data_IF_339540825082
#
_entry.id   IF_339540825082
#
_cell.length_a   1.000
_cell.length_b   1.000
_cell.length_c   1.000
_cell.angle_alpha   90.00
_cell.angle_beta   90.00
_cell.angle_gamma   90.00
#
_symmetry.space_group_name_H-M   'P 1'
#
loop_
_entity.id
_entity.type
_entity.pdbx_description
1 polymer ?
#
# COMPACT_ATOMS: atom_id res chain seq x y z
N UNK A 1 8.44 24.53 13.49
CA UNK A 1 7.44 24.21 15.07
C UNK A 1 6.28 23.70 13.54
N UNK A 2 6.38 22.31 13.39
CA UNK A 2 5.28 22.20 12.57
C UNK A 2 5.04 20.55 12.87
N UNK A 3 3.60 20.10 13.54
CA UNK A 3 3.06 19.25 13.05
C UNK A 3 2.99 18.20 13.93
N UNK A 4 2.94 18.31 15.18
CA UNK A 4 2.14 17.31 16.37
C UNK A 4 1.02 16.56 15.90
N UNK A 5 -0.20 18.01 15.02
CA UNK A 5 -1.47 17.92 15.22
C UNK A 5 -1.85 16.79 14.52
N UNK A 6 -0.93 16.77 13.00
CA UNK A 6 -1.69 15.87 11.96
C UNK A 6 -1.65 14.57 12.34
N UNK A 7 -0.51 14.32 12.84
CA UNK A 7 0.27 12.79 13.27
C UNK A 7 -0.75 12.13 14.33
N UNK A 8 -1.40 12.94 15.57
CA UNK A 8 -2.21 12.86 16.56
C UNK A 8 -3.54 12.50 15.74
N UNK A 9 -4.00 12.99 14.79
CA UNK A 9 -5.24 12.79 13.73
C UNK A 9 -5.47 11.86 13.38
N UNK A 10 -4.30 11.58 12.24
CA UNK A 10 -4.12 10.19 11.46
C UNK A 10 -4.23 9.08 12.73
N UNK A 11 -3.67 8.89 13.41
CA UNK A 11 -3.49 8.05 14.84
C UNK A 11 -5.38 7.27 14.97
N UNK A 12 -5.42 9.05 15.46
CA UNK A 12 -7.11 8.64 16.12
C UNK A 12 -8.12 8.19 14.93
N UNK A 13 -7.64 8.32 13.74
CA UNK A 13 -8.59 8.09 12.46
C UNK A 13 -8.83 6.47 12.27
N UNK A 14 -6.94 6.21 11.86
CA UNK A 14 -7.07 4.92 12.14
C UNK A 14 -7.44 3.82 13.41
N UNK A 15 -6.74 4.55 14.22
CA UNK A 15 -7.69 3.62 15.99
C UNK A 15 -9.37 3.53 16.09
N UNK A 16 -9.99 4.85 15.45
CA UNK A 16 -11.59 4.70 15.41
C UNK A 16 -12.13 3.68 14.02
N UNK A 17 -11.24 3.53 12.74
CA UNK A 17 -11.43 2.94 11.88
C UNK A 17 -11.21 0.94 12.25
N UNK A 18 -9.67 0.77 12.72
CA UNK A 18 -9.64 -0.42 13.69
C UNK A 18 -10.95 -1.02 14.68
N UNK A 19 -11.28 0.23 14.87
CA UNK A 19 -12.34 0.04 16.22
C UNK A 19 -13.16 -0.29 16.00
N UNK A 20 -14.19 0.43 14.58
CA UNK A 20 -15.19 0.28 13.90
C UNK A 20 -15.31 -1.56 13.42
N UNK A 21 -14.20 -1.46 12.75
CA UNK A 21 -13.59 -2.67 11.40
C UNK A 21 -13.48 -4.26 12.71
N UNK A 22 -13.54 -3.44 13.56
CA UNK A 22 -13.44 -5.02 15.01
C UNK A 22 -14.92 -5.06 15.43
N UNK A 23 -15.80 -4.06 15.22
CA UNK A 23 -17.03 -4.52 16.29
C UNK A 23 -18.20 -5.16 14.80
N UNK A 24 -17.55 -5.07 13.70
CA UNK A 24 -18.28 -5.16 12.51
C UNK A 24 -17.80 -6.44 11.54
N UNK A 25 -18.06 -7.44 12.33
CA UNK A 25 -17.59 -8.60 11.78
C UNK A 25 -17.85 -9.38 10.25
N UNK A 26 -17.51 -8.81 9.15
CA UNK A 26 -17.19 -8.58 8.18
C UNK A 26 -16.89 -7.47 7.10
N UNK A 27 -16.84 -6.42 7.51
CA UNK A 27 -16.59 -4.87 6.85
C UNK A 27 -14.96 -4.66 5.88
N UNK A 28 -14.77 -4.60 4.94
CA UNK A 28 -13.09 -4.19 4.69
C UNK A 28 -12.58 -2.99 5.20
N UNK A 29 -11.97 -2.65 5.58
CA UNK A 29 -11.12 -1.39 5.48
C UNK A 29 -12.03 -0.74 4.27
N UNK A 30 -11.88 -0.80 3.20
CA UNK A 30 -11.55 0.29 2.08
C UNK A 30 -13.09 0.07 2.09
N UNK A 31 -14.56 -0.67 2.13
CA UNK A 31 -15.65 -0.54 2.04
C UNK A 31 -16.35 0.77 3.72
N UNK A 32 -15.32 0.56 4.77
CA UNK A 32 -15.56 1.41 5.26
C UNK A 32 -15.50 2.73 5.29
N UNK A 33 -14.47 3.08 4.76
CA UNK A 33 -14.01 4.67 4.23
C UNK A 33 -14.96 4.97 3.36
N UNK A 34 -14.98 3.71 2.05
CA UNK A 34 -15.92 4.30 0.54
C UNK A 34 -17.68 4.66 1.22
N UNK A 35 -18.07 3.74 2.33
CA UNK A 35 -19.39 4.54 2.31
C UNK A 35 -19.98 5.84 3.41
N UNK A 36 -18.34 6.60 3.99
CA UNK A 36 -18.58 7.60 4.26
C UNK A 36 -18.14 8.76 3.33
N UNK A 37 -18.52 8.29 2.09
CA UNK A 37 -18.05 9.34 0.62
C UNK A 37 -19.66 9.71 0.80
N UNK A 38 -19.99 11.05 1.06
CA UNK A 38 -21.04 11.80 0.53
C UNK A 38 -21.77 11.80 -0.92
N UNK A 39 -20.85 11.70 -1.66
CA UNK A 39 -21.12 12.00 -3.50
C UNK A 39 -21.57 10.51 -3.60
N UNK A 40 -23.01 9.96 -4.26
CA UNK A 40 -23.33 8.97 -4.72
C UNK A 40 -22.60 8.27 -5.66
N UNK A 41 -22.36 8.94 -6.77
CA UNK A 41 -21.60 9.00 -8.36
C UNK A 41 -20.61 8.14 -7.77
N UNK A 42 -19.54 9.23 -6.85
CA UNK A 42 -18.44 8.85 -6.75
C UNK A 42 -17.82 7.92 -5.80
N UNK A 43 -18.80 7.38 -4.61
CA UNK A 43 -19.10 6.05 -4.09
C UNK A 43 -18.47 5.06 -4.66
N UNK A 44 -20.64 5.05 -5.74
CA UNK A 44 -20.29 4.02 -6.60
C UNK A 44 -18.76 3.57 -7.45
N UNK A 45 -18.54 4.55 -8.08
CA UNK A 45 -17.17 4.94 -9.07
C UNK A 45 -16.26 4.16 -8.16
N UNK A 46 -15.72 4.72 -6.42
CA UNK A 46 -14.91 3.89 -5.77
C UNK A 46 -15.10 2.39 -5.72
N UNK A 47 -16.57 2.32 -5.23
CA UNK A 47 -16.47 0.87 -5.17
C UNK A 47 -16.52 0.01 -6.37
N UNK A 48 -16.92 0.29 -7.61
CA UNK A 48 -16.42 -0.60 -8.96
C UNK A 48 -15.03 -0.72 -9.34
N UNK A 49 -14.22 0.17 -8.61
CA UNK A 49 -12.88 0.08 -9.12
C UNK A 49 -12.47 -1.25 -7.79
N UNK A 50 -12.51 -1.07 -6.74
CA UNK A 50 -12.24 -2.09 -5.71
C UNK A 50 -12.43 -3.54 -5.86
N UNK A 51 -14.46 -3.47 -6.27
CA UNK A 51 -14.73 -5.06 -6.88
C UNK A 51 -14.14 -5.52 -8.02
N UNK A 52 -13.75 -4.99 -8.47
CA UNK A 52 -12.62 -5.38 -10.37
C UNK A 52 -11.81 -5.81 -9.75
N UNK A 53 -10.99 -5.16 -8.76
CA UNK A 53 -9.37 -5.84 -7.97
C UNK A 53 -9.80 -7.28 -7.46
N UNK A 54 -10.66 -6.90 -6.04
CA UNK A 54 -11.08 -8.19 -5.40
C UNK A 54 -11.32 -9.30 -6.13
N UNK A 55 -12.08 -9.19 -7.08
CA UNK A 55 -13.04 -10.34 -7.97
C UNK A 55 -11.47 -10.88 -8.78
N UNK A 56 -10.66 -10.37 -9.44
CA UNK A 56 -9.94 -10.89 -9.72
C UNK A 56 -8.58 -11.63 -8.81
N UNK A 57 -8.26 -10.99 -7.97
CA UNK A 57 -7.69 -11.47 -6.94
C UNK A 57 -7.92 -12.40 -6.23
N UNK A 58 -9.30 -13.05 -5.78
CA UNK A 58 -9.97 -14.01 -5.36
C UNK A 58 -9.49 -15.87 -6.03
N UNK A 59 -8.90 -15.56 -7.41
CA UNK A 59 -8.39 -16.77 -7.89
C UNK A 59 -6.85 -16.73 -7.61
N UNK A 60 -6.23 -15.93 -7.62
CA UNK A 60 -4.89 -15.89 -6.87
C UNK A 60 -4.07 -16.26 -6.12
N UNK A 61 -3.04 -16.77 -6.40
CA UNK A 61 -1.75 -16.89 -5.21
C UNK A 61 -1.97 -15.67 -4.49
N UNK A 62 -1.41 -15.62 -2.63
CA UNK A 62 -1.46 -14.61 -2.07
C UNK A 62 0.24 -14.39 -2.21
N UNK A 63 0.54 -13.16 -1.85
CA UNK A 63 2.05 -12.40 -2.15
C UNK A 63 2.60 -12.30 -1.13
N UNK A 64 3.73 -12.79 -0.79
CA UNK A 64 4.60 -12.25 0.76
C UNK A 64 5.07 -10.97 0.36
N UNK A 65 4.62 -9.78 1.02
CA UNK A 65 5.46 -8.54 0.96
C UNK A 65 5.83 -8.03 2.33
N UNK A 66 6.41 -7.09 2.32
CA UNK A 66 7.05 -6.13 3.46
C UNK A 66 6.90 -4.58 2.76
N UNK A 67 6.50 -3.40 3.57
CA UNK A 67 6.88 -2.18 3.27
C UNK A 67 7.34 -1.84 4.53
N UNK A 68 9.38 -1.40 4.05
CA UNK A 68 9.76 -0.58 4.80
C UNK A 68 10.18 1.33 4.54
N UNK A 69 10.59 1.65 5.61
CA UNK A 69 11.37 3.03 5.94
C UNK A 69 12.42 3.16 5.27
N UNK A 70 12.89 4.38 5.59
CA UNK A 70 14.54 4.54 5.15
C UNK A 70 15.49 4.22 6.10
N UNK A 71 15.10 3.76 7.33
CA UNK A 71 16.17 2.78 8.59
C UNK A 71 15.63 1.61 8.06
N UNK A 72 14.92 0.52 7.38
CA UNK A 72 14.68 -0.52 7.06
C UNK A 72 13.75 -1.38 8.11
N UNK A 73 13.15 0.17 8.85
CA UNK A 73 12.08 -0.78 9.72
C UNK A 73 10.50 -1.09 9.17
N UNK A 74 10.15 -2.23 9.55
CA UNK A 74 8.62 -2.58 9.02
C UNK A 74 7.69 -1.38 9.27
N UNK A 75 7.02 -1.08 8.29
CA UNK A 75 5.63 -0.44 8.36
C UNK A 75 4.46 -1.23 8.43
N UNK A 76 3.60 -1.23 9.33
CA UNK A 76 2.66 -1.60 9.50
C UNK A 76 1.54 -1.01 9.23
N UNK A 77 1.59 0.04 8.75
CA UNK A 77 -0.22 0.84 8.75
C UNK A 77 -1.08 0.87 7.58
N UNK A 78 -0.10 0.17 6.18
CA UNK A 78 -0.99 -0.56 5.29
C UNK A 78 -1.48 -2.15 5.48
N UNK A 79 -0.57 -2.85 6.56
CA UNK A 79 -1.04 -4.36 6.54
C UNK A 79 -2.61 -4.49 6.30
N UNK A 80 -3.30 -3.85 6.16
CA UNK A 80 -5.00 -4.10 6.32
C UNK A 80 -5.33 -4.11 5.02
N UNK A 81 -4.89 -2.58 4.10
CA UNK A 81 -5.12 -2.54 2.64
C UNK A 81 -4.04 -3.69 2.04
N UNK A 82 -3.31 -4.20 2.01
CA UNK A 82 -2.37 -5.08 1.35
C UNK A 82 -2.74 -6.90 1.92
N UNK A 83 -3.38 -6.73 2.72
CA UNK A 83 -4.43 -8.19 2.65
C UNK A 83 -5.43 -7.85 2.17
N UNK A 84 -6.59 -7.02 1.83
CA UNK A 84 -7.64 -6.92 1.09
C UNK A 84 -6.93 -7.12 -0.70
N UNK A 85 -6.12 -6.20 -1.20
CA UNK A 85 -5.04 -6.81 -2.31
C UNK A 85 -4.77 -7.93 -2.44
N UNK A 86 -4.63 -8.67 -1.44
CA UNK A 86 -4.36 -10.38 -1.97
C UNK A 86 -2.66 -10.17 -1.79
N UNK A 87 -2.61 -9.12 -0.42
CA UNK A 87 -0.75 -9.31 0.37
C UNK A 87 -0.95 -10.57 1.36
N UNK A 88 0.48 -10.71 1.25
CA UNK A 88 0.31 -11.74 3.18
C UNK A 88 1.55 -10.91 3.50
N UNK A 89 1.18 -9.79 4.69
CA UNK A 89 2.03 -9.11 5.04
C UNK A 89 3.72 -9.98 5.87
N UNK A 90 5.03 -9.16 5.98
CA UNK A 90 5.85 -10.00 6.48
C UNK A 90 6.58 -8.82 7.38
N UNK A 91 7.12 -9.25 8.59
CA UNK A 91 7.66 -9.15 9.75
C UNK A 91 9.62 -9.15 9.15
N UNK A 92 9.51 -9.85 8.18
CA UNK A 92 11.47 -9.67 7.88
C UNK A 92 11.69 -9.96 6.48
N UNK A 93 12.44 -9.15 5.39
CA UNK A 93 12.50 -9.39 4.08
C UNK A 93 12.83 -10.43 3.74
N UNK A 94 13.53 -11.64 4.40
CA UNK A 94 14.14 -12.70 4.29
C UNK A 94 12.84 -13.24 3.38
N UNK A 95 11.41 -12.66 4.38
CA UNK A 95 10.31 -14.36 3.58
C UNK A 95 9.45 -13.31 2.88
N UNK A 96 9.75 -12.17 2.73
CA UNK A 96 9.06 -11.58 1.52
C UNK A 96 9.49 -11.51 0.05
N UNK A 97 8.66 -11.56 -0.69
CA UNK A 97 9.19 -11.63 -2.09
C UNK A 97 8.66 -10.73 -2.91
N UNK A 98 8.06 -9.12 -2.39
CA UNK A 98 7.75 -8.46 -2.58
C UNK A 98 8.40 -7.33 -1.44
N UNK A 99 9.29 -6.12 -1.69
CA UNK A 99 9.46 -4.73 -1.43
C UNK A 99 9.37 -3.75 -1.42
N UNK A 100 8.61 -2.72 -0.71
CA UNK A 100 8.05 -1.88 -1.21
C UNK A 100 8.82 -0.80 -0.31
N UNK A 101 9.34 0.79 -0.62
CA UNK A 101 9.80 1.02 0.59
C UNK A 101 8.82 2.65 0.19
N UNK A 102 8.27 3.38 1.40
CA UNK A 102 7.46 4.07 1.74
C UNK A 102 7.23 4.23 2.64
N UNK A 103 7.77 6.25 2.84
CA UNK A 103 7.80 7.01 3.80
C UNK A 103 7.51 8.42 3.75
N UNK A 104 6.47 9.03 4.83
CA UNK A 104 5.89 10.11 4.89
C UNK A 104 7.32 10.99 5.13
N UNK A 105 6.97 12.19 3.85
CA UNK A 105 8.37 12.98 3.58
C UNK A 105 9.18 12.86 2.66
N UNK A 106 9.48 11.95 2.01
CA UNK A 106 10.53 11.01 1.27
C UNK A 106 9.84 10.90 -0.28
N UNK A 107 9.49 11.86 -1.20
CA UNK A 107 8.68 11.55 -2.26
C UNK A 107 10.01 10.51 -2.89
N UNK A 108 9.39 9.91 -3.66
CA UNK A 108 9.78 8.62 -4.64
C UNK A 108 11.16 8.93 -5.41
N UNK A 109 11.65 10.65 -5.90
CA UNK A 109 12.76 10.66 -6.10
C UNK A 109 13.81 10.79 -5.02
N UNK A 110 13.65 11.07 -3.63
CA UNK A 110 14.72 10.72 -2.85
C UNK A 110 14.77 9.43 -2.37
N UNK A 111 13.54 8.56 -2.78
CA UNK A 111 13.82 6.81 -2.64
C UNK A 111 14.79 6.80 -3.47
N UNK A 112 15.04 7.47 -4.60
CA UNK A 112 15.77 6.46 -6.01
C UNK A 112 17.44 6.61 -5.09
N UNK A 113 17.76 7.82 -4.49
CA UNK A 113 19.22 7.84 -4.02
C UNK A 113 19.11 7.24 -2.78
N UNK A 114 18.19 6.82 -1.83
CA UNK A 114 18.63 6.53 -0.25
C UNK A 114 18.53 5.14 -0.30
N UNK A 115 17.41 4.28 -1.06
CA UNK A 115 17.00 2.57 -1.32
C UNK A 115 18.66 1.79 -1.47
N UNK A 116 19.18 2.38 -2.44
CA UNK A 116 19.99 1.03 -3.19
C UNK A 116 21.24 0.46 -2.44
N UNK A 117 21.56 1.47 -1.31
CA UNK A 117 22.73 1.05 -0.48
C UNK A 117 22.12 0.43 0.76
N UNK A 118 20.91 0.12 0.70
CA UNK A 118 19.82 -0.52 1.90
C UNK A 118 19.45 -1.67 1.74
N UNK A 119 19.43 -2.26 0.43
CA UNK A 119 19.35 -3.54 -0.01
C UNK A 119 20.39 -4.58 0.01
N UNK A 120 19.46 -5.83 0.42
CA UNK A 120 21.02 -6.85 0.29
C UNK A 120 20.47 -8.43 -0.47
N UNK A 121 21.36 -8.12 -1.00
CA UNK A 121 21.51 -9.26 -2.13
C UNK A 121 20.96 -10.54 -1.49
N UNK A 122 21.10 -11.19 0.06
CA UNK A 122 20.09 -12.05 -0.03
C UNK A 122 18.58 -11.96 0.29
N UNK A 123 17.96 -10.63 -0.01
CA UNK A 123 16.43 -10.79 -0.19
C UNK A 123 16.21 -11.34 -1.33
N UNK A 124 15.16 -12.13 -1.46
CA UNK A 124 14.13 -12.30 -2.63
C UNK A 124 13.86 -11.38 -3.17
N UNK A 125 13.18 -10.70 -2.95
CA UNK A 125 12.73 -9.39 -3.32
C UNK A 125 13.51 -8.72 -4.32
N UNK A 126 15.14 -8.68 -3.65
CA UNK A 126 16.09 -8.27 -4.25
C UNK A 126 16.23 -8.87 -5.38
N UNK A 127 16.46 -9.85 -5.36
CA UNK A 127 16.74 -11.36 -6.03
C UNK A 127 16.82 -11.33 -7.50
N UNK A 128 15.21 -11.25 -7.31
CA UNK A 128 14.27 -11.36 -8.16
C UNK A 128 13.75 -10.18 -9.01
N UNK A 129 14.09 -8.88 -8.82
CA UNK A 129 14.04 -7.80 -8.97
C UNK A 129 12.60 -6.95 -8.69
N UNK A 130 11.91 -7.41 -7.42
CA UNK A 130 10.70 -7.05 -6.86
C UNK A 130 10.85 -5.66 -6.16
N UNK A 131 11.71 -5.16 -5.93
CA UNK A 131 11.44 -3.89 -5.15
C UNK A 131 10.57 -2.52 -5.54
N UNK A 132 10.25 -2.33 -4.95
CA UNK A 132 9.50 -1.15 -5.76
C UNK A 132 9.30 0.14 -4.77
N UNK A 133 9.36 1.41 -5.49
CA UNK A 133 9.36 2.63 -4.44
C UNK A 133 8.21 3.73 -4.71
N UNK A 134 7.50 3.34 -3.78
CA UNK A 134 5.95 4.55 -3.58
C UNK A 134 6.21 6.07 -3.09
N UNK A 135 5.56 6.90 -3.91
CA UNK A 135 5.47 8.15 -3.35
C UNK A 135 5.12 8.12 -1.65
N UNK A 136 5.12 9.62 -1.10
CA UNK A 136 4.51 9.50 -0.11
C UNK A 136 3.32 9.79 0.17
N UNK A 137 3.12 11.00 -0.98
CA UNK A 137 1.61 10.93 -1.17
C UNK A 137 0.42 9.77 -1.66
N UNK A 138 0.85 8.81 -1.91
CA UNK A 138 0.35 8.01 -2.39
C UNK A 138 0.26 6.65 -1.39
N UNK A 139 1.21 6.41 -0.68
CA UNK A 139 0.98 5.85 0.83
C UNK A 139 0.49 6.12 1.75
N UNK A 140 -0.13 7.53 1.85
CA UNK A 140 -0.91 8.51 2.85
C UNK A 140 -2.62 8.31 2.22
N UNK A 141 -2.99 8.00 3.55
CA UNK A 141 -4.52 7.33 3.35
C UNK A 141 -5.24 8.35 3.58
N UNK A 142 -5.91 9.62 3.73
CA UNK A 142 -6.66 9.96 4.18
C UNK A 142 -8.59 10.08 3.90
N UNK A 143 -8.43 9.78 2.27
CA UNK A 143 -9.63 9.60 1.67
C UNK A 143 -9.79 7.80 1.50
N UNK A 144 -10.96 8.33 0.60
CA UNK A 144 -11.73 6.91 0.13
C UNK A 144 -10.91 6.59 -1.12
N UNK A 145 -10.71 7.80 -2.16
CA UNK A 145 -10.09 8.09 -3.04
C UNK A 145 -8.65 7.40 -3.13
N UNK A 146 -7.76 8.05 -2.26
CA UNK A 146 -6.30 8.03 -2.12
C UNK A 146 -6.59 6.15 -1.87
N UNK A 147 -7.16 5.92 -1.01
CA UNK A 147 -7.45 4.52 -0.16
C UNK A 147 -7.84 3.46 -1.50
N UNK A 148 -8.16 3.86 -2.42
CA UNK A 148 -8.23 3.02 -3.77
C UNK A 148 -7.22 3.18 -4.84
N UNK A 149 -6.91 4.17 -4.88
CA UNK A 149 -5.66 4.32 -5.62
C UNK A 149 -4.21 3.84 -5.22
N UNK A 150 -4.20 3.82 -4.13
CA UNK A 150 -3.17 3.33 -2.53
C UNK A 150 -3.40 1.39 -3.28
N UNK A 151 -4.82 0.92 -3.17
CA UNK A 151 -5.05 -0.36 -3.95
C UNK A 151 -4.90 -0.90 -5.15
N UNK A 152 -4.66 0.23 -6.01
CA UNK A 152 -4.29 0.03 -7.31
C UNK A 152 -3.25 -0.16 -7.39
N UNK A 153 -1.88 0.92 -6.85
CA UNK A 153 -0.71 0.33 -6.72
C UNK A 153 0.08 -0.84 -6.54
N UNK A 154 -0.73 -1.09 -5.36
CA UNK A 154 -0.54 -2.41 -4.63
C UNK A 154 -0.49 -3.50 -5.34
N UNK A 155 -2.13 -3.48 -6.06
CA UNK A 155 -1.92 -4.37 -7.18
C UNK A 155 -1.67 -4.52 -8.62
N UNK A 156 -1.04 -3.62 -8.99
CA UNK A 156 0.17 -3.22 -9.96
C UNK A 156 1.58 -3.73 -9.39
N UNK A 157 1.82 -3.25 -8.01
CA UNK A 157 3.07 -3.98 -7.71
C UNK A 157 2.95 -5.79 -7.45
N UNK A 158 1.82 -5.46 -6.50
CA UNK A 158 1.95 -7.67 -6.01
C UNK A 158 1.62 -8.34 -7.46
N UNK A 159 1.04 -7.99 -8.39
CA UNK A 159 0.53 -8.88 -10.11
C UNK A 159 1.02 -8.12 -10.75
N UNK A 160 2.49 -8.00 -11.04
CA UNK A 160 2.72 -7.01 -12.50
C UNK A 160 2.51 -7.48 -13.65
N UNK A 161 1.63 -6.92 -14.29
CA UNK A 161 1.38 -7.45 -16.03
C UNK A 161 -0.24 -8.13 -15.83
N UNK A 162 -0.59 -7.99 -14.68
CA UNK A 162 -1.93 -8.93 -14.34
C UNK A 162 -2.83 -7.46 -14.32
N UNK A 163 -2.76 -6.66 -13.26
CA UNK A 163 -3.28 -4.86 -13.31
C UNK A 163 -2.38 -4.06 -13.99
N UNK A 164 -3.09 -3.08 -14.88
CA UNK A 164 -2.48 -1.87 -15.72
C UNK A 164 -3.20 -0.66 -15.55
N UNK A 165 -2.92 -0.03 -14.38
CA UNK A 165 -4.03 0.93 -13.93
C UNK A 165 -3.06 2.17 -14.91
N UNK A 166 -1.50 2.18 -14.79
CA UNK A 166 -1.41 2.66 -15.37
C UNK A 166 -0.49 4.01 -14.33
N UNK A 167 0.03 3.64 -13.24
CA UNK A 167 0.27 4.33 -12.13
C UNK A 167 1.95 4.30 -12.03
N UNK A 168 2.70 3.06 -12.46
CA UNK A 168 3.77 3.10 -12.78
C UNK A 168 4.77 4.43 -13.06
N UNK A 169 5.47 4.95 -12.80
CA UNK A 169 6.26 6.50 -13.18
C UNK A 169 5.74 7.34 -12.79
N UNK A 170 4.06 7.48 -11.96
CA UNK A 170 3.16 8.38 -11.33
C UNK A 170 3.52 8.54 -9.92
N UNK A 171 3.08 7.23 -9.48
CA UNK A 171 2.92 7.05 -7.77
C UNK A 171 3.72 6.11 -7.29
N UNK A 172 4.38 5.27 -8.08
CA UNK A 172 5.37 4.33 -7.76
C UNK A 172 6.23 4.05 -8.39
N UNK A 173 7.43 3.60 -8.74
CA UNK A 173 8.11 2.92 -9.86
C UNK A 173 8.86 1.24 -9.26
N UNK A 174 9.30 0.57 -10.19
CA UNK A 174 10.01 -0.53 -10.17
C UNK A 174 11.56 -0.38 -10.30
N UNK A 175 12.18 -0.47 -8.87
CA UNK A 175 13.81 -0.31 -9.02
C UNK A 175 14.42 -1.80 -9.62
N UNK A 176 14.99 -1.82 -10.78
CA UNK A 176 15.84 -2.95 -11.04
C UNK A 176 16.79 -3.12 -10.32
N UNK A 177 16.98 -4.04 -9.41
CA UNK A 177 18.23 -4.57 -8.49
C UNK A 177 19.74 -5.37 -9.57
N UNK A 178 19.33 -5.46 -10.79
CA UNK A 178 19.89 -5.84 -11.90
C UNK A 178 19.86 -5.69 -13.27
#
# INVERSE_FOLDING_TARGET
MGDNTTHRLRNTIFAQIRKKVGETNHMSFLNTLIDQVADEDLREQLQERVDLIQHKIKFMDRVSVIILDTDNRVSKALNMLLEEVGGSPQDDPIHARVLIYAEEGYPMIQLMGLVPPMLKEEWPAVEFSHVYLWDDNSAMIEHAEQAVLAMEDLAEMLYPGYFVFGNEGQTWISFKTK
#
